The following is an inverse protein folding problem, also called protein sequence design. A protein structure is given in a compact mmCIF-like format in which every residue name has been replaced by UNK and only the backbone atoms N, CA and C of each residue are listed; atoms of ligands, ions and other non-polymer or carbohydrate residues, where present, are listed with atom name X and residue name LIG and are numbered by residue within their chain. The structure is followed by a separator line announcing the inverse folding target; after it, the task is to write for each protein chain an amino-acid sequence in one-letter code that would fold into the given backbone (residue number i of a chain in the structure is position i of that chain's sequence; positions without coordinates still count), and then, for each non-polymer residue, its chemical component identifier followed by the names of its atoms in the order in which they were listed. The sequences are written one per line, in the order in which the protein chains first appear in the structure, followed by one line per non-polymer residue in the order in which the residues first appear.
data_IF_011956417071
#
_entry.id   IF_011956417071
#
_cell.length_a   1.000
_cell.length_b   1.000
_cell.length_c   1.000
_cell.angle_alpha   90.00
_cell.angle_beta   90.00
_cell.angle_gamma   90.00
#
_symmetry.space_group_name_H-M   'P 1'
#
loop_
_entity.id
_entity.type
_entity.pdbx_description
1 polymer ?
#
# COMPACT_ATOMS: atom_id res chain seq x y z
N UNK A 1 -10.34 34.12 -4.29
CA UNK A 1 -10.76 32.69 -4.48
C UNK A 1 -10.12 31.64 -2.90
N UNK A 2 -10.76 30.91 -2.67
CA UNK A 2 -10.02 30.29 -1.75
C UNK A 2 -9.57 28.66 -2.19
N UNK A 3 -8.62 28.85 -1.73
CA UNK A 3 -7.86 26.78 -2.19
C UNK A 3 -8.75 26.48 -1.46
N UNK A 4 -9.41 25.42 -1.84
CA UNK A 4 -10.06 24.33 -1.67
C UNK A 4 -9.54 23.13 -1.33
N UNK A 5 -8.30 22.79 -2.34
CA UNK A 5 -7.58 21.44 -2.02
C UNK A 5 -7.66 20.53 -0.99
N UNK A 6 -7.21 21.03 0.10
CA UNK A 6 -6.66 20.93 1.50
C UNK A 6 -7.96 20.50 2.23
N UNK A 7 -9.05 20.69 1.98
CA UNK A 7 -10.40 20.75 2.30
C UNK A 7 -11.05 19.60 1.59
N UNK A 8 -10.57 19.45 0.59
CA UNK A 8 -11.62 18.39 -0.40
C UNK A 8 -10.75 16.73 -0.26
N UNK A 9 -9.73 16.79 0.09
CA UNK A 9 -8.78 15.56 -0.09
C UNK A 9 -9.34 14.75 1.23
N UNK A 10 -9.53 13.29 1.09
CA UNK A 10 -9.86 12.41 1.59
C UNK A 10 -8.95 11.62 1.83
N UNK A 11 -8.52 10.63 3.47
CA UNK A 11 -7.31 9.59 3.44
C UNK A 11 -7.88 8.28 2.43
N UNK A 12 -7.03 8.10 1.86
CA UNK A 12 -7.05 6.34 1.21
C UNK A 12 -5.83 5.99 1.39
N UNK A 13 -6.37 4.02 1.83
CA UNK A 13 -4.91 3.60 1.95
C UNK A 13 -4.64 2.75 0.35
N UNK A 14 -3.32 2.61 0.00
CA UNK A 14 -3.15 1.67 -1.04
C UNK A 14 -2.44 0.39 -0.48
N UNK A 15 -2.80 -0.32 -0.33
CA UNK A 15 -2.00 -2.07 0.08
C UNK A 15 -1.52 -2.69 -1.58
N UNK A 16 -0.23 -2.59 -1.25
CA UNK A 16 0.34 -3.50 -2.52
C UNK A 16 0.44 -4.82 -1.94
N UNK A 17 -0.07 -5.69 -2.97
CA UNK A 17 0.09 -7.00 -3.21
C UNK A 17 1.03 -7.58 -3.95
N UNK A 18 2.00 -8.50 -3.41
CA UNK A 18 3.48 -8.80 -3.83
C UNK A 18 3.27 -10.52 -3.92
N UNK A 19 4.02 -11.04 -4.78
CA UNK A 19 4.33 -12.31 -4.74
C UNK A 19 4.93 -12.80 -3.87
N UNK A 20 5.15 -13.03 -2.60
CA UNK A 20 6.21 -13.41 -2.00
C UNK A 20 7.43 -14.00 -2.06
N UNK A 21 7.30 -15.51 -2.40
CA UNK A 21 8.60 -16.30 -3.51
C UNK A 21 9.40 -14.92 -4.16
N UNK A 22 8.39 -14.32 -5.20
CA UNK A 22 8.75 -13.62 -6.44
C UNK A 22 9.55 -12.81 -5.79
N UNK A 23 9.36 -11.63 -4.84
CA UNK A 23 10.18 -10.41 -4.51
C UNK A 23 11.05 -10.96 -3.35
N UNK A 24 11.09 -12.14 -2.95
CA UNK A 24 12.23 -12.41 -2.25
C UNK A 24 13.25 -12.79 -3.06
N UNK A 25 13.25 -13.80 -4.30
CA UNK A 25 14.05 -13.68 -5.66
C UNK A 25 14.23 -12.71 -6.22
N UNK A 26 14.14 -11.54 -6.03
CA UNK A 26 14.56 -9.96 -6.34
C UNK A 26 15.95 -10.17 -6.12
N UNK A 27 16.33 -9.74 -7.50
CA UNK A 27 18.31 -8.78 -6.78
C UNK A 27 17.68 -7.36 -6.04
N UNK A 28 18.69 -6.52 -5.47
CA UNK A 28 18.45 -4.73 -5.05
C UNK A 28 18.07 -4.18 -6.20
N UNK A 29 19.11 -4.44 -7.45
CA UNK A 29 18.37 -3.69 -8.93
C UNK A 29 16.51 -3.72 -9.00
N UNK A 30 16.68 -4.89 -9.06
CA UNK A 30 14.98 -5.06 -9.52
C UNK A 30 14.31 -4.80 -8.84
N UNK A 31 14.69 -4.55 -7.41
CA UNK A 31 13.69 -4.72 -5.89
C UNK A 31 13.71 -2.49 -6.65
N UNK A 32 14.93 -1.81 -6.60
CA UNK A 32 14.74 -0.62 -7.12
C UNK A 32 14.12 0.03 -8.14
N UNK A 33 13.80 -0.43 -8.74
CA UNK A 33 12.93 -0.62 -10.11
C UNK A 33 11.62 -0.34 -9.72
N UNK A 34 11.15 -1.05 -8.45
CA UNK A 34 9.28 -1.10 -7.18
C UNK A 34 9.83 -0.20 -7.12
N UNK A 35 10.57 0.10 -6.31
CA UNK A 35 10.41 1.73 -5.40
C UNK A 35 10.59 2.69 -6.58
N UNK A 36 11.19 2.73 -7.52
CA UNK A 36 11.32 4.21 -8.49
C UNK A 36 9.66 4.23 -8.96
N UNK A 37 9.36 3.11 -9.23
CA UNK A 37 7.58 3.25 -9.53
C UNK A 37 6.64 3.53 -8.44
N UNK A 38 7.15 3.46 -7.71
CA UNK A 38 6.07 3.80 -6.28
C UNK A 38 6.48 5.41 -5.80
N UNK A 39 7.31 5.61 -6.34
CA UNK A 39 8.03 6.89 -6.23
C UNK A 39 7.42 7.82 -7.25
N UNK A 40 7.44 7.18 -8.18
CA UNK A 40 6.57 7.90 -9.55
C UNK A 40 5.40 8.01 -8.88
N UNK A 41 4.56 7.00 -8.38
CA UNK A 41 3.02 7.04 -8.52
C UNK A 41 2.78 8.13 -7.34
N UNK A 42 3.97 8.66 -6.57
CA UNK A 42 3.54 9.66 -5.25
C UNK A 42 3.70 11.53 -6.27
N UNK A 43 4.47 11.37 -7.12
CA UNK A 43 4.90 12.84 -7.97
C UNK A 43 3.52 12.63 -8.82
N UNK A 44 2.79 11.14 -9.19
CA UNK A 44 1.80 11.16 -10.15
C UNK A 44 0.26 12.00 -9.09
N UNK A 45 0.32 11.52 -8.46
CA UNK A 45 -0.48 11.54 -7.53
C UNK A 45 -0.94 13.15 -7.18
N UNK A 46 0.24 13.86 -6.83
CA UNK A 46 0.84 15.46 -6.68
C UNK A 46 0.15 15.97 -7.76
N UNK A 47 0.42 15.69 -8.76
CA UNK A 47 0.27 16.22 -10.07
C UNK A 47 -1.74 16.06 -10.06
N UNK A 48 -2.18 15.35 -9.50
CA UNK A 48 -3.52 15.17 -8.74
C UNK A 48 -4.21 15.78 -8.28
N UNK A 49 -3.32 16.36 -6.99
CA UNK A 49 -4.03 17.14 -6.44
C UNK A 49 -4.04 16.78 -4.64
N UNK A 50 -3.63 15.71 -4.81
CA UNK A 50 -2.97 14.28 -4.21
C UNK A 50 -1.71 14.57 -3.44
N UNK A 51 -1.42 13.57 -2.10
CA UNK A 51 0.15 13.20 -2.07
C UNK A 51 -0.24 12.26 -0.86
N UNK A 52 1.80 11.42 -1.08
CA UNK A 52 1.65 10.26 0.08
C UNK A 52 1.92 10.85 1.45
N UNK A 53 1.10 10.20 2.47
CA UNK A 53 1.53 11.32 3.61
C UNK A 53 1.87 9.91 4.94
N UNK A 54 1.91 8.83 4.03
CA UNK A 54 2.55 7.60 5.13
C UNK A 54 3.15 6.52 4.28
N UNK A 55 3.50 5.08 4.86
CA UNK A 55 3.37 3.81 4.57
C UNK A 55 4.52 3.65 4.91
N UNK A 56 4.82 2.14 4.28
CA UNK A 56 6.05 1.35 4.70
C UNK A 56 6.13 0.60 4.01
N UNK A 57 7.16 -0.39 3.10
CA UNK A 57 7.24 -1.67 2.92
C UNK A 57 7.20 -2.38 4.13
N UNK A 58 6.93 -3.70 3.80
CA UNK A 58 6.65 -4.67 5.11
C UNK A 58 7.83 -5.97 4.66
N UNK A 59 8.53 -6.20 5.64
CA UNK A 59 8.94 -7.64 5.92
C UNK A 59 8.30 -8.93 5.89
N UNK A 60 9.13 -9.88 5.29
CA UNK A 60 8.11 -11.29 4.79
C UNK A 60 7.32 -11.34 6.18
N UNK A 61 6.44 -12.02 5.61
CA UNK A 61 5.49 -12.47 6.04
C UNK A 61 5.80 -13.99 7.60
N UNK A 62 6.88 -14.38 7.88
CA UNK A 62 7.34 -15.45 8.73
C UNK A 62 7.89 -14.48 10.10
N UNK A 63 7.85 -12.89 9.83
CA UNK A 63 8.66 -12.26 10.76
C UNK A 63 7.24 -11.27 11.39
N UNK A 64 6.11 -11.95 10.83
CA UNK A 64 4.78 -11.12 11.83
C UNK A 64 4.41 -12.24 12.51
N UNK A 65 3.85 -11.26 13.76
CA UNK A 65 3.23 -11.90 14.57
C UNK A 65 1.82 -11.73 14.81
N UNK A 66 1.24 -12.64 15.07
CA UNK A 66 -0.46 -12.44 15.00
C UNK A 66 -1.20 -12.71 16.33
N UNK A 67 -1.66 -11.90 16.85
CA UNK A 67 -2.56 -11.92 18.01
C UNK A 67 -4.12 -11.82 17.46
N UNK A 68 -4.69 -12.95 18.49
CA UNK A 68 -5.92 -13.00 18.14
C UNK A 68 -7.13 -13.03 19.36
N UNK A 69 -8.59 -12.81 19.33
CA UNK A 69 -8.90 -12.93 20.74
C UNK A 69 -9.61 -14.44 20.54
N UNK A 70 -9.25 -15.12 21.45
CA UNK A 70 -10.54 -16.98 21.63
C UNK A 70 -11.11 -16.80 22.86
N UNK A 71 -12.73 -16.77 22.49
CA UNK A 71 -13.25 -16.25 23.55
C UNK A 71 -13.02 -15.45 25.13
N UNK A 72 -12.12 -14.45 24.55
CA UNK A 72 -11.84 -13.30 26.25
C UNK A 72 -10.10 -13.71 26.30
N UNK A 73 -9.61 -14.95 25.40
CA UNK A 73 -7.85 -15.13 26.02
C UNK A 73 -7.47 -14.49 24.64
N UNK A 74 -6.36 -13.73 24.71
CA UNK A 74 -5.24 -13.45 23.69
C UNK A 74 -4.39 -14.90 23.49
N UNK A 75 -4.73 -14.44 22.04
CA UNK A 75 -3.65 -16.08 21.41
C UNK A 75 -2.37 -15.26 20.41
N UNK A 76 -1.01 -15.75 20.72
CA UNK A 76 -0.01 -15.25 19.50
C UNK A 76 0.70 -16.52 19.19
N UNK A 77 0.93 -15.91 17.88
CA UNK A 77 0.98 -17.01 16.85
C UNK A 77 1.90 -16.15 15.62
N UNK A 78 2.62 -17.42 15.44
CA UNK A 78 3.55 -16.79 14.23
C UNK A 78 2.98 -16.38 12.87
N UNK A 79 3.23 -15.61 12.08
CA UNK A 79 2.54 -15.16 10.67
C UNK A 79 3.04 -16.04 9.79
N UNK A 80 2.54 -16.13 8.77
CA UNK A 80 1.55 -15.85 8.15
C UNK A 80 0.29 -16.02 8.92
N UNK A 81 -0.85 -15.06 8.13
CA UNK A 81 -2.38 -15.28 9.03
C UNK A 81 -3.06 -16.24 8.10
N UNK A 82 -2.66 -16.31 7.07
CA UNK A 82 -3.00 -16.98 5.47
C UNK A 82 -1.82 -17.80 5.31
N UNK A 83 -2.01 -19.15 4.88
CA UNK A 83 -0.91 -19.81 3.94
C UNK A 83 -1.65 -18.76 2.49
N UNK A 84 -0.45 -18.53 1.84
CA UNK A 84 -0.87 -17.81 0.52
C UNK A 84 0.45 -17.57 -0.24
N UNK A 85 0.89 -17.30 -1.07
CA UNK A 85 1.98 -16.81 -1.98
C UNK A 85 1.59 -15.19 -2.06
N UNK A 86 0.55 -14.93 -2.09
CA UNK A 86 0.25 -13.23 -2.35
C UNK A 86 -0.03 -12.66 -0.71
N UNK A 87 1.09 -12.00 -0.38
CA UNK A 87 1.03 -11.10 0.49
C UNK A 87 0.76 -9.64 0.65
N UNK A 88 0.67 -8.79 1.76
CA UNK A 88 0.64 -7.71 2.01
C UNK A 88 2.13 -6.92 1.76
N UNK A 89 2.84 -6.55 0.57
CA UNK A 89 4.63 -6.39 0.80
C UNK A 89 4.46 -4.98 0.95
N UNK A 90 3.21 -3.92 0.97
CA UNK A 90 3.56 -2.81 1.45
C UNK A 90 2.16 -1.64 1.92
N UNK A 91 1.94 -0.76 1.95
CA UNK A 91 0.90 0.20 1.70
C UNK A 91 1.40 1.40 2.06
N UNK A 92 0.70 2.60 1.19
CA UNK A 92 0.67 4.09 1.42
C UNK A 92 -0.45 4.62 2.00
N UNK A 93 -0.26 5.50 2.18
CA UNK A 93 -1.72 6.46 2.95
C UNK A 93 -1.39 7.63 2.43
N UNK A 94 -2.52 8.15 1.73
CA UNK A 94 -2.56 8.94 0.83
C UNK A 94 -3.55 9.97 0.97
N UNK A 95 -3.32 11.00 0.88
CA UNK A 95 -4.61 12.11 0.57
C UNK A 95 -4.93 12.48 -0.73
N UNK A 96 -6.17 12.23 -1.23
CA UNK A 96 -6.24 12.55 -2.24
C UNK A 96 -7.74 13.05 -2.73
N UNK A 97 -8.21 13.91 -3.50
CA UNK A 97 -9.58 14.41 -4.01
C UNK A 97 -10.63 13.96 -4.28
N UNK A 98 -10.07 12.83 -4.73
CA UNK A 98 -10.63 11.32 -5.57
C UNK A 98 -10.23 9.92 -5.64
N UNK A 99 -10.71 8.99 -5.50
CA UNK A 99 -10.52 7.74 -5.80
C UNK A 99 -10.07 7.50 -7.36
N UNK A 100 -10.88 8.78 -7.92
CA UNK A 100 -10.08 8.15 -9.73
C UNK A 100 -8.83 8.61 -10.00
N UNK A 101 -8.67 9.88 -8.91
CA UNK A 101 -7.14 10.77 -8.88
C UNK A 101 -5.96 9.33 -8.36
N UNK A 102 -6.36 8.75 -7.53
CA UNK A 102 -5.73 7.38 -7.21
C UNK A 102 -5.51 6.54 -8.13
N UNK A 103 -6.45 5.97 -8.67
CA UNK A 103 -6.21 5.35 -9.76
C UNK A 103 -5.74 5.12 -10.66
N UNK A 104 -5.87 6.33 -11.40
CA UNK A 104 -5.02 7.05 -12.63
C UNK A 104 -3.79 7.41 -11.99
N UNK A 105 -3.44 7.77 -10.93
CA UNK A 105 -2.12 7.68 -10.51
C UNK A 105 -1.39 6.27 -10.57
N UNK A 106 -2.18 5.49 -10.12
CA UNK A 106 -1.48 4.17 -9.48
C UNK A 106 -0.87 3.17 -10.73
N UNK A 107 -1.22 3.48 -12.11
CA UNK A 107 -1.16 2.91 -12.66
C UNK A 107 0.38 2.66 -13.45
N UNK A 108 1.10 3.84 -13.35
CA UNK A 108 2.71 3.59 -13.11
C UNK A 108 3.10 2.38 -12.36
N UNK A 109 2.57 2.14 -11.37
CA UNK A 109 2.68 1.02 -10.76
C UNK A 109 2.49 -0.66 -11.29
N UNK A 110 1.49 -0.48 -11.63
CA UNK A 110 1.03 -1.23 -11.82
C UNK A 110 1.94 -2.71 -12.78
N UNK A 111 2.98 -2.17 -13.63
CA UNK A 111 3.99 -3.19 -14.56
C UNK A 111 5.12 -3.94 -12.98
N UNK A 112 5.27 -3.31 -12.14
CA UNK A 112 5.87 -4.01 -11.14
C UNK A 112 5.09 -4.73 -9.76
N UNK A 113 4.02 -4.48 -10.01
CA UNK A 113 3.39 -5.06 -8.55
C UNK A 113 2.29 -5.80 -9.36
N UNK A 114 1.66 -7.06 -8.65
CA UNK A 114 0.63 -8.09 -8.72
C UNK A 114 -0.61 -7.71 -8.80
N UNK A 115 -1.29 -6.76 -7.56
CA UNK A 115 -2.16 -6.41 -7.04
C UNK A 115 -2.31 -4.91 -6.85
N UNK A 116 -2.85 -4.01 -6.41
CA UNK A 116 -3.54 -2.95 -5.83
C UNK A 116 -4.45 -3.25 -5.25
N UNK A 117 -4.58 -2.21 -3.75
CA UNK A 117 -5.97 -2.80 -3.16
C UNK A 117 -6.30 -1.30 -2.43
N UNK A 118 -7.13 -0.57 -3.01
CA UNK A 118 -7.29 0.68 -2.52
C UNK A 118 -8.39 0.63 -1.79
N UNK A 119 -8.70 1.37 -0.70
CA UNK A 119 -9.85 1.11 0.04
C UNK A 119 -10.01 2.87 0.76
N UNK A 120 -11.15 3.72 0.81
CA UNK A 120 -11.46 4.77 1.35
C UNK A 120 -10.82 4.75 2.84
N UNK A 121 -10.38 5.85 3.21
CA UNK A 121 -10.80 6.09 5.14
C UNK A 121 -11.90 5.69 5.31
N UNK A 122 -12.48 5.85 6.62
CA UNK A 122 -13.72 6.01 7.13
C UNK A 122 -15.04 7.24 6.49
N UNK A 123 -13.94 8.06 6.47
CA UNK A 123 -14.77 9.33 6.68
C UNK A 123 -14.42 10.28 4.84
N UNK A 124 -13.99 9.03 4.22
CA UNK A 124 -13.56 9.41 2.72
C UNK A 124 -14.91 8.57 1.77
#
# INVERSE_FOLDING_TARGET
MTDTSSEDVRKYVVFVVENEPDWEAKTDAERQVTFDADYAFGQALEKRGGRVIGGSALGHTSRWQILSNDAGVTRRTDGPYAESVEQLGGFYIVESPSMEAIVESAEVMMPVHVRLEIAPGFDA
#
